data_IF_846062998795
#
_entry.id   IF_846062998795
#
_cell.length_a   1.000
_cell.length_b   1.000
_cell.length_c   1.000
_cell.angle_alpha   90.00
_cell.angle_beta   90.00
_cell.angle_gamma   90.00
#
_symmetry.space_group_name_H-M   'P 1'
#
loop_
_entity.id
_entity.type
_entity.pdbx_description
1 polymer ?
#
# COMPACT_ATOMS: atom_id res chain seq x y z
N UNK A 1 -5.98 -32.23 8.32
CA UNK A 1 -4.31 -31.79 8.28
C UNK A 1 -4.91 -30.12 9.01
N UNK A 2 -3.77 -30.29 10.01
CA UNK A 2 -3.92 -28.80 10.70
C UNK A 2 -3.21 -27.76 9.53
N UNK A 3 -4.29 -26.84 9.54
CA UNK A 3 -3.57 -25.73 8.76
C UNK A 3 -2.52 -24.84 9.59
N UNK A 4 -1.57 -24.20 8.76
CA UNK A 4 -0.48 -23.51 9.85
C UNK A 4 -1.05 -21.84 8.99
N UNK A 5 -0.55 -20.88 9.94
CA UNK A 5 -0.57 -19.74 9.63
C UNK A 5 1.25 -19.52 9.01
N UNK A 6 1.00 -18.55 7.62
CA UNK A 6 2.23 -18.53 7.18
C UNK A 6 2.28 -17.13 6.01
N UNK A 7 3.78 -16.60 6.53
CA UNK A 7 3.61 -15.40 5.64
C UNK A 7 3.59 -15.44 4.14
N UNK A 8 2.77 -14.49 3.52
CA UNK A 8 2.85 -14.54 2.09
C UNK A 8 4.00 -12.68 1.92
N UNK A 9 4.64 -12.85 1.16
CA UNK A 9 5.58 -11.62 0.70
C UNK A 9 5.18 -10.94 -0.09
N UNK A 10 4.55 -9.80 -0.11
CA UNK A 10 3.95 -8.44 -0.74
C UNK A 10 4.14 -8.62 -2.59
N UNK A 11 5.76 -9.06 -2.83
CA UNK A 11 6.25 -9.32 -3.63
C UNK A 11 5.94 -9.97 -4.78
N UNK A 12 5.23 -11.23 -3.88
CA UNK A 12 4.82 -12.84 -5.04
C UNK A 12 2.62 -12.31 -4.99
N UNK A 13 2.28 -10.82 -4.45
CA UNK A 13 0.94 -10.79 -4.71
C UNK A 13 0.65 -9.72 -5.63
N UNK A 14 0.53 -10.26 -6.78
CA UNK A 14 -0.01 -9.93 -8.03
C UNK A 14 -0.85 -8.54 -8.26
N UNK A 15 -2.16 -9.22 -7.51
CA UNK A 15 -3.21 -8.31 -7.75
C UNK A 15 -4.29 -8.40 -6.30
N UNK A 16 -4.59 -6.92 -5.19
CA UNK A 16 -5.80 -7.62 -4.17
C UNK A 16 -7.19 -7.48 -4.35
N UNK A 17 -7.66 -7.89 -3.88
CA UNK A 17 -9.53 -7.79 -4.03
C UNK A 17 -9.85 -7.79 -2.67
N UNK A 18 -10.82 -6.94 -2.69
CA UNK A 18 -11.49 -6.82 -1.82
C UNK A 18 -12.49 -8.61 -0.87
N UNK A 19 -12.72 -8.44 -0.05
CA UNK A 19 -12.67 -9.86 0.51
C UNK A 19 -14.53 -10.20 0.26
N UNK A 20 -14.61 -11.17 -0.75
CA UNK A 20 -15.69 -11.33 -1.44
C UNK A 20 -16.89 -11.61 -0.54
N UNK A 21 -16.84 -12.01 1.05
CA UNK A 21 -17.54 -12.08 1.91
C UNK A 21 -17.68 -11.18 3.04
N UNK A 22 -18.68 -10.88 3.58
CA UNK A 22 -18.41 -9.78 4.84
C UNK A 22 -18.45 -10.47 6.23
N UNK A 23 -18.24 -11.69 6.22
CA UNK A 23 -17.96 -12.33 7.23
C UNK A 23 -17.36 -13.59 7.10
N UNK A 24 -16.22 -13.65 5.80
CA UNK A 24 -14.77 -14.60 5.66
C UNK A 24 -13.90 -13.90 6.45
N UNK A 25 -12.90 -14.86 6.71
CA UNK A 25 -11.82 -14.80 7.97
C UNK A 25 -10.89 -13.42 7.70
N UNK A 26 -10.55 -13.87 6.04
CA UNK A 26 -9.28 -12.73 5.80
C UNK A 26 -9.87 -11.31 5.38
N UNK A 27 -8.90 -10.78 5.44
CA UNK A 27 -8.73 -8.97 4.95
C UNK A 27 -9.10 -8.85 3.15
N UNK A 28 -8.80 -9.55 2.93
CA UNK A 28 -8.05 -9.89 1.19
C UNK A 28 -8.35 -11.00 0.32
N UNK A 29 -8.53 -11.25 -0.81
CA UNK A 29 -8.21 -12.30 -1.16
C UNK A 29 -7.26 -11.63 -2.33
N UNK A 30 -5.94 -12.34 -2.65
CA UNK A 30 -4.61 -12.04 -3.85
C UNK A 30 -4.74 -12.94 -4.56
N UNK A 31 -4.37 -12.63 -6.11
CA UNK A 31 -3.66 -13.61 -7.11
C UNK A 31 -2.01 -13.12 -6.75
N UNK A 32 -1.48 -14.55 -6.80
CA UNK A 32 -0.29 -14.70 -6.36
C UNK A 32 0.58 -14.55 -7.89
N UNK A 33 2.01 -14.51 -7.97
CA UNK A 33 2.24 -13.90 -9.68
C UNK A 33 2.74 -15.44 -10.15
N UNK A 34 2.47 -16.56 -10.01
CA UNK A 34 2.37 -18.07 -9.98
C UNK A 34 0.95 -18.46 -10.35
N UNK A 35 0.36 -17.66 -10.47
CA UNK A 35 -1.27 -17.71 -10.38
C UNK A 35 -2.46 -18.50 -9.43
N UNK A 36 -1.60 -18.87 -8.15
CA UNK A 36 -2.05 -19.16 -7.34
C UNK A 36 -3.46 -18.14 -6.76
N UNK A 37 -4.25 -18.14 -5.81
CA UNK A 37 -4.57 -17.46 -4.74
C UNK A 37 -5.00 -17.68 -3.70
N UNK A 38 -5.02 -16.90 -3.08
CA UNK A 38 -5.16 -16.96 -1.20
C UNK A 38 -5.68 -15.82 -0.62
N UNK A 39 -6.78 -16.24 0.06
CA UNK A 39 -7.07 -14.94 1.58
C UNK A 39 -5.74 -14.67 2.04
N UNK A 40 -5.59 -13.22 2.78
CA UNK A 40 -4.40 -13.06 3.53
C UNK A 40 -5.25 -11.95 4.30
N UNK A 41 -4.49 -12.09 5.21
CA UNK A 41 -4.31 -11.18 6.53
C UNK A 41 -3.43 -10.28 6.43
N UNK A 42 -3.50 -8.73 6.47
CA UNK A 42 -3.02 -8.21 6.85
C UNK A 42 -2.47 -7.86 8.45
N UNK A 43 -1.30 -7.38 9.23
CA UNK A 43 -0.80 -7.40 10.42
C UNK A 43 -0.10 -5.93 10.46
N UNK A 44 -0.39 -5.09 11.68
CA UNK A 44 0.27 -4.43 12.26
C UNK A 44 2.03 -4.23 11.98
N UNK A 45 2.62 -5.00 12.20
CA UNK A 45 4.11 -5.43 11.65
C UNK A 45 3.89 -4.74 9.76
N UNK A 46 3.06 -4.92 9.40
CA UNK A 46 3.41 -4.68 7.53
C UNK A 46 3.21 -5.91 7.03
N UNK A 47 3.20 -7.07 7.70
CA UNK A 47 3.12 -8.44 6.58
C UNK A 47 1.59 -8.59 6.40
N UNK A 48 1.53 -9.59 5.54
CA UNK A 48 0.56 -10.36 5.40
C UNK A 48 0.50 -11.59 5.41
N UNK A 49 -0.02 -12.26 5.86
CA UNK A 49 -0.52 -13.75 6.91
C UNK A 49 -1.29 -14.55 5.79
N UNK A 50 -1.33 -15.92 5.47
CA UNK A 50 -2.59 -16.91 5.08
C UNK A 50 -2.83 -17.78 6.44
N UNK A 51 -3.75 -18.48 6.61
CA UNK A 51 -3.82 -19.68 7.17
C UNK A 51 -4.23 -20.95 6.01
N UNK A 52 -3.28 -21.66 6.02
CA UNK A 52 -3.46 -22.63 4.92
C UNK A 52 -3.18 -24.27 5.55
N UNK A 53 -4.42 -24.97 4.80
CA UNK A 53 -3.35 -26.28 5.01
C UNK A 53 -3.07 -26.91 3.05
N UNK A 54 -3.36 -26.23 2.16
CA UNK A 54 -2.23 -26.12 0.79
C UNK A 54 -0.65 -26.46 0.74
N UNK A 55 -0.45 -27.48 0.79
CA UNK A 55 1.53 -27.87 0.59
C UNK A 55 1.71 -27.20 -0.47
N UNK A 56 1.01 -27.00 -1.82
CA UNK A 56 1.80 -26.35 -2.83
C UNK A 56 1.72 -25.04 -2.23
N UNK A 57 1.57 -24.41 -1.59
CA UNK A 57 1.07 -23.05 -1.79
C UNK A 57 2.20 -22.37 -0.54
N UNK A 58 2.30 -23.65 0.56
CA UNK A 58 3.11 -23.31 1.63
C UNK A 58 4.13 -23.66 0.90
N UNK A 59 4.92 -24.44 0.02
CA UNK A 59 5.77 -24.93 -0.43
C UNK A 59 6.63 -23.51 -1.06
N UNK A 60 5.38 -22.99 -2.11
CA UNK A 60 5.77 -21.87 -2.89
C UNK A 60 5.68 -20.95 -2.24
N UNK A 61 5.47 -20.30 -0.72
CA UNK A 61 5.83 -18.93 -0.02
C UNK A 61 7.15 -19.38 0.31
N UNK A 62 7.70 -20.66 0.78
CA UNK A 62 8.33 -20.77 2.04
C UNK A 62 9.77 -21.02 0.87
N UNK A 63 9.81 -21.10 -0.69
CA UNK A 63 10.99 -21.06 -1.63
C UNK A 63 11.23 -19.67 -1.69
N UNK A 64 9.86 -18.44 -1.86
CA UNK A 64 10.16 -17.03 -2.41
C UNK A 64 10.43 -16.11 -1.23
N UNK A 65 10.79 -16.36 0.03
CA UNK A 65 11.00 -15.18 0.65
C UNK A 65 11.54 -14.09 0.70
N UNK A 66 11.18 -13.32 0.64
CA UNK A 66 11.61 -11.85 0.37
C UNK A 66 11.84 -10.47 1.58
N UNK A 67 12.67 -9.63 1.58
CA UNK A 67 12.94 -8.55 2.12
C UNK A 67 11.04 -7.50 2.24
N UNK A 68 11.16 -7.34 3.35
CA UNK A 68 10.00 -6.13 3.18
C UNK A 68 10.49 -5.08 2.55
N UNK A 69 9.81 -4.29 2.27
CA UNK A 69 9.45 -2.94 1.61
C UNK A 69 10.11 -1.74 2.51
N UNK A 70 10.75 -0.77 2.25
CA UNK A 70 11.10 0.22 3.06
C UNK A 70 9.70 1.35 3.07
N UNK A 71 9.03 1.61 3.86
CA UNK A 71 8.34 2.47 4.20
C UNK A 71 8.79 3.71 5.13
N UNK A 72 8.97 4.95 4.55
CA UNK A 72 9.45 6.32 5.06
C UNK A 72 8.38 7.12 6.09
N UNK A 73 7.17 6.37 6.33
CA UNK A 73 6.10 6.81 6.98
C UNK A 73 5.14 5.88 7.22
N UNK A 74 4.64 5.76 8.46
CA UNK A 74 3.43 4.68 8.70
C UNK A 74 3.10 5.25 9.90
N UNK A 75 1.17 5.06 9.90
CA UNK A 75 0.68 5.03 11.43
C UNK A 75 -0.55 3.55 11.46
N UNK A 76 0.00 2.70 10.62
CA UNK A 76 -1.03 1.57 11.29
C UNK A 76 -1.88 1.74 10.21
N UNK A 77 -2.83 2.30 9.35
CA UNK A 77 -3.49 2.69 8.29
C UNK A 77 -2.92 2.89 6.84
N UNK A 78 -2.29 4.08 6.97
CA UNK A 78 -1.38 4.68 5.95
C UNK A 78 0.03 4.04 5.91
N UNK A 79 0.58 3.86 4.82
CA UNK A 79 2.26 4.04 5.10
C UNK A 79 2.67 4.81 3.32
N UNK A 80 3.67 5.47 3.29
CA UNK A 80 4.92 6.22 2.33
C UNK A 80 5.72 5.30 2.44
N UNK A 81 5.81 5.25 0.61
CA UNK A 81 6.95 4.63 0.29
C UNK A 81 7.79 5.15 -0.85
N UNK A 82 9.12 5.49 -0.83
CA UNK A 82 10.08 5.44 -2.30
C UNK A 82 9.66 4.72 -2.84
N UNK A 83 9.27 4.98 -4.28
CA UNK A 83 8.52 5.02 -5.52
C UNK A 83 9.88 3.91 -6.09
N UNK A 84 10.02 2.43 -6.42
CA UNK A 84 11.18 1.20 -6.59
C UNK A 84 11.09 1.24 -8.27
N UNK A 85 11.78 0.47 -8.84
CA UNK A 85 11.30 -0.29 -10.11
C UNK A 85 10.51 -0.82 -10.40
N UNK A 86 10.12 -1.88 -9.29
CA UNK A 86 8.67 -2.79 -9.57
C UNK A 86 7.80 -2.44 -9.07
N UNK A 87 7.26 -1.25 -8.89
CA UNK A 87 5.91 0.20 -8.75
C UNK A 87 6.01 0.11 -10.29
N UNK A 88 6.90 0.62 -11.13
CA UNK A 88 6.38 0.74 -12.77
C UNK A 88 5.26 -0.40 -13.61
N UNK A 89 5.40 -1.40 -13.33
CA UNK A 89 3.94 -1.93 -13.88
C UNK A 89 2.86 -1.39 -13.16
N UNK A 90 2.83 -1.45 -11.71
CA UNK A 90 1.33 -1.10 -11.42
C UNK A 90 1.42 0.16 -11.76
N UNK A 91 2.28 1.39 -11.46
CA UNK A 91 1.87 2.39 -12.22
C UNK A 91 1.29 2.60 -13.62
N UNK A 92 2.11 1.61 -14.71
CA UNK A 92 1.60 1.22 -15.85
C UNK A 92 0.04 0.62 -16.17
N UNK A 93 0.35 0.13 -15.45
CA UNK A 93 -1.68 -0.92 -15.16
C UNK A 93 -2.58 0.46 -14.94
N UNK A 94 -2.57 1.23 -13.81
CA UNK A 94 -3.08 2.45 -13.27
C UNK A 94 -3.36 3.83 -14.42
N UNK A 95 -2.04 3.67 -15.27
CA UNK A 95 -1.80 5.19 -16.39
C UNK A 95 -3.61 4.59 -17.50
N UNK A 96 -3.81 3.26 -17.76
CA UNK A 96 -4.99 2.87 -18.16
C UNK A 96 -6.58 3.17 -17.34
N UNK A 97 -6.53 3.76 -15.99
CA UNK A 97 -7.38 4.32 -15.47
C UNK A 97 -7.37 5.34 -15.12
N UNK A 98 -9.18 6.07 -14.98
CA UNK A 98 -8.56 7.43 -14.23
C UNK A 98 -8.80 7.15 -12.76
N UNK A 99 -7.88 8.13 -12.08
CA UNK A 99 -7.42 8.39 -10.71
C UNK A 99 -8.40 9.01 -10.11
N UNK A 100 -8.92 9.30 -9.26
CA UNK A 100 -9.40 10.41 -7.82
C UNK A 100 -8.06 11.26 -8.00
N UNK A 101 -8.25 12.19 -7.98
CA UNK A 101 -7.12 13.81 -8.17
C UNK A 101 -7.02 13.96 -6.56
N UNK A 102 -6.29 14.39 -5.99
CA UNK A 102 -5.96 15.20 -4.92
C UNK A 102 -4.92 16.52 -4.76
N UNK A 103 -5.32 17.62 -4.36
CA UNK A 103 -4.11 18.66 -5.17
C UNK A 103 -3.87 18.98 -3.52
N UNK A 104 -2.87 19.82 -3.23
CA UNK A 104 -2.11 20.06 -1.79
C UNK A 104 -0.87 21.12 -2.34
N UNK A 105 -1.50 22.19 -1.36
CA UNK A 105 -0.51 23.22 -1.53
C UNK A 105 0.61 22.67 -0.50
N UNK A 106 2.00 22.47 -0.87
CA UNK A 106 3.27 22.17 -0.29
C UNK A 106 4.05 23.63 0.13
N UNK A 107 4.59 23.32 1.50
CA UNK A 107 5.35 24.68 2.05
C UNK A 107 6.33 25.02 1.41
N UNK A 108 7.49 25.74 1.16
CA UNK A 108 8.59 25.97 0.85
C UNK A 108 9.67 25.17 0.99
N UNK A 109 9.93 24.68 2.21
CA UNK A 109 10.54 23.68 2.79
C UNK A 109 9.91 22.20 3.20
N UNK A 110 10.13 21.35 2.46
CA UNK A 110 9.69 19.81 3.16
C UNK A 110 10.73 18.79 2.70
N UNK A 111 10.55 17.92 3.71
CA UNK A 111 11.71 16.65 3.67
C UNK A 111 11.30 15.61 2.94
N UNK A 112 10.04 15.77 1.66
CA UNK A 112 9.12 14.72 1.28
C UNK A 112 10.12 14.43 -0.04
N UNK A 113 10.06 13.22 -0.67
CA UNK A 113 10.89 12.82 -2.21
C UNK A 113 9.74 13.45 -2.99
N UNK A 114 9.86 13.59 -4.32
CA UNK A 114 9.12 14.73 -5.65
C UNK A 114 8.23 13.11 -5.88
N UNK A 115 8.43 11.88 -5.84
CA UNK A 115 7.46 11.08 -6.22
C UNK A 115 7.96 9.72 -4.99
N UNK A 116 6.25 9.35 -4.85
CA UNK A 116 6.24 8.09 -3.48
C UNK A 116 4.93 7.52 -3.98
N UNK A 117 4.63 6.12 -3.56
CA UNK A 117 3.61 5.83 -3.00
C UNK A 117 2.82 5.65 -2.04
N UNK A 118 1.81 5.58 -2.13
CA UNK A 118 0.65 5.95 -1.09
C UNK A 118 -0.22 4.22 -0.74
N UNK A 119 -0.18 3.68 0.36
CA UNK A 119 -0.59 2.53 0.69
C UNK A 119 -1.51 2.91 1.57
N UNK A 120 -2.66 1.96 1.68
CA UNK A 120 -3.90 1.88 2.16
C UNK A 120 -3.46 0.34 2.98
N UNK A 121 -3.39 0.26 4.09
CA UNK A 121 -3.44 -1.25 4.90
C UNK A 121 -2.06 -1.96 4.24
N UNK A 122 -1.07 -1.03 4.20
CA UNK A 122 0.02 -1.66 3.10
C UNK A 122 0.22 -2.30 1.96
N UNK A 123 -0.72 -2.22 1.03
CA UNK A 123 -1.38 -2.09 0.01
C UNK A 123 -1.54 -0.45 -0.90
N UNK A 124 -0.97 -0.84 -2.29
CA UNK A 124 -0.62 0.23 -3.21
C UNK A 124 -1.48 0.66 -3.57
N UNK A 125 -2.49 1.62 -3.66
CA UNK A 125 -3.40 2.21 -3.95
C UNK A 125 -3.37 3.37 -4.77
N UNK A 126 -2.36 4.02 -4.91
CA UNK A 126 -1.98 5.36 -5.28
C UNK A 126 -0.36 6.00 -5.73
N UNK A 127 -0.47 6.62 -6.28
CA UNK A 127 1.22 7.89 -5.99
C UNK A 127 1.00 8.87 -5.87
N UNK A 128 1.87 9.57 -4.95
CA UNK A 128 2.18 11.02 -5.14
C UNK A 128 3.29 11.75 -6.23
N UNK A 129 3.03 12.92 -6.75
CA UNK A 129 4.33 13.72 -7.32
C UNK A 129 4.02 14.73 -6.99
N UNK A 130 5.10 15.96 -6.42
CA UNK A 130 5.48 16.92 -5.90
C UNK A 130 6.03 17.74 -7.34
N UNK A 131 5.62 18.94 -7.43
CA UNK A 131 6.48 19.84 -8.42
C UNK A 131 5.71 21.02 -8.01
N UNK A 132 7.14 22.03 -8.10
CA UNK A 132 6.85 23.25 -7.71
C UNK A 132 6.33 23.36 -5.93
N UNK A 133 5.27 23.92 -5.97
CA UNK A 133 4.29 23.60 -4.81
C UNK A 133 2.88 22.93 -4.34
N UNK A 134 3.33 21.78 -5.42
CA UNK A 134 1.43 21.16 -5.82
C UNK A 134 1.66 19.83 -5.82
N UNK A 135 1.75 19.17 -4.27
CA UNK A 135 1.49 17.69 -4.59
C UNK A 135 0.22 17.62 -5.33
N UNK A 136 0.44 16.40 -6.14
CA UNK A 136 -0.89 15.68 -7.04
C UNK A 136 -0.89 14.26 -6.31
N UNK A 137 -1.74 14.07 -5.29
CA UNK A 137 -1.75 12.46 -4.78
C UNK A 137 -3.01 11.87 -6.29
N UNK A 138 -2.40 10.41 -6.34
CA UNK A 138 -3.58 9.90 -6.99
C UNK A 138 -4.06 8.68 -6.82
N UNK A 139 -5.08 8.69 -6.73
CA UNK A 139 -5.81 7.31 -6.03
C UNK A 139 -6.40 6.22 -7.37
N UNK A 140 -5.94 5.17 -7.44
CA UNK A 140 -6.56 4.66 -8.57
C UNK A 140 -7.20 3.11 -7.82
N UNK A 141 -6.97 2.66 -6.72
CA UNK A 141 -7.60 1.37 -6.11
C UNK A 141 -8.92 1.66 -5.73
N UNK A 142 -10.24 2.77 -6.44
CA UNK A 142 -10.76 3.10 -5.48
C UNK A 142 -11.48 1.54 -4.53
N UNK A 143 -11.22 0.07 -5.15
CA UNK A 143 -12.43 -0.82 -4.63
C UNK A 143 -11.61 -1.01 -2.99
N UNK A 144 -10.67 -0.52 -3.30
CA UNK A 144 -9.71 -0.99 -1.73
C UNK A 144 -9.64 0.40 -0.63
N UNK A 145 -9.98 1.73 -1.19
CA UNK A 145 -9.95 2.77 -0.37
C UNK A 145 -10.58 3.35 -1.14
N UNK A 146 -12.25 3.98 0.22
CA UNK A 146 -12.82 4.81 0.26
C UNK A 146 -12.49 6.51 0.43
N UNK A 147 -13.48 7.09 -0.53
CA UNK A 147 -13.29 8.62 -0.44
C UNK A 147 -13.05 9.31 1.10
N UNK A 148 -13.73 8.78 1.79
CA UNK A 148 -13.76 9.58 3.38
C UNK A 148 -12.52 9.17 3.58
N UNK A 149 -11.54 8.23 3.79
CA UNK A 149 -10.25 7.13 4.36
C UNK A 149 -9.55 7.69 3.31
N UNK A 150 -9.74 8.64 2.07
CA UNK A 150 -8.76 9.26 1.04
C UNK A 150 -8.36 11.01 1.70
N UNK A 151 -9.72 11.70 2.12
CA UNK A 151 -9.51 12.33 3.06
C UNK A 151 -8.81 12.28 4.07
N UNK A 152 -9.13 11.75 5.10
CA UNK A 152 -8.18 11.41 6.13
C UNK A 152 -7.00 11.38 6.07
N UNK A 153 -6.57 10.37 5.19
CA UNK A 153 -5.37 9.85 4.87
C UNK A 153 -4.29 11.69 4.52
N UNK A 154 -5.04 12.69 3.49
CA UNK A 154 -4.94 13.82 3.16
C UNK A 154 -4.49 15.14 4.41
N UNK A 155 -5.52 14.97 5.49
CA UNK A 155 -5.68 15.68 6.67
C UNK A 155 -4.41 15.32 7.63
N UNK A 156 -4.12 13.75 7.72
CA UNK A 156 -2.65 13.58 8.13
C UNK A 156 -1.63 13.90 7.77
N UNK A 157 -1.49 13.78 6.36
CA UNK A 157 0.07 14.34 5.63
C UNK A 157 0.04 15.88 5.70
N UNK A 158 -1.43 16.79 5.79
CA UNK A 158 -0.96 18.28 5.77
C UNK A 158 -0.49 18.54 7.25
N UNK A 159 -1.24 17.55 8.04
CA UNK A 159 -0.79 17.71 9.64
C UNK A 159 1.05 17.47 9.69
N UNK A 160 1.61 16.35 8.89
CA UNK A 160 2.72 16.05 9.28
C UNK A 160 4.07 16.88 8.49
N UNK A 161 3.17 17.55 7.31
CA UNK A 161 4.25 18.57 6.45
C UNK A 161 3.94 19.56 7.72
N UNK A 162 2.82 20.00 8.30
CA UNK A 162 3.04 21.31 9.39
C UNK A 162 3.52 20.86 10.08
N UNK A 163 3.67 19.98 10.61
CA UNK A 163 5.10 20.05 11.97
C UNK A 163 6.38 19.86 11.14
N UNK A 164 6.70 19.12 9.94
CA UNK A 164 8.09 19.30 9.68
C UNK A 164 8.54 20.88 9.93
N UNK A 165 7.92 21.46 9.01
CA UNK A 165 8.00 23.08 8.61
C UNK A 165 7.93 23.83 10.59
N UNK A 166 7.17 23.72 11.36
CA UNK A 166 7.74 24.28 12.41
C UNK A 166 8.89 23.69 13.49
N UNK A 167 9.08 22.26 13.22
CA UNK A 167 10.28 22.12 13.70
C UNK A 167 11.86 22.81 13.36
N UNK A 168 11.70 23.07 12.02
CA UNK A 168 12.72 24.12 11.82
C UNK A 168 12.99 25.47 12.34
N UNK A 169 12.25 26.05 13.09
CA UNK A 169 12.30 27.51 13.18
C UNK A 169 12.77 27.69 15.02
N UNK A 170 12.97 26.42 15.70
CA UNK A 170 13.91 26.42 17.26
C UNK A 170 15.73 26.37 16.59
#
# INVERSE_FOLDING_TARGET
>A
MKSIEIKVPRNLIRKFYPYPEPYGDGDYVVDLINGMYTDVFYREEGDFVTITNDNKLISYLKMNQMKSRQCFFRNGVYSLRIKEDIDNQNIEDWNASTPILVELEMPEEHNLPNEFMFCFYWIEVGYATIKVRTMTLRVYEKNLIHMIDIGVAVDLLVEAIKKIVNNHIE
#
